data_IF_756910533812
#
_entry.id   IF_756910533812
#
_cell.length_a   1.000
_cell.length_b   1.000
_cell.length_c   1.000
_cell.angle_alpha   90.00
_cell.angle_beta   90.00
_cell.angle_gamma   90.00
#
_symmetry.space_group_name_H-M   'P 1'
#
loop_
_entity.id
_entity.type
_entity.pdbx_description
1 polymer ?
#
# COMPACT_ATOMS: atom_id res chain seq x y z
N UNK A 1 -25.14 50.03 -67.06
CA UNK A 1 -24.22 49.11 -66.80
C UNK A 1 -24.06 47.90 -65.86
N UNK A 2 -23.70 46.46 -66.00
CA UNK A 2 -23.72 45.73 -64.96
C UNK A 2 -22.31 45.61 -64.60
N UNK A 3 -22.36 45.80 -63.52
CA UNK A 3 -20.63 45.91 -62.72
C UNK A 3 -20.06 44.43 -62.38
N UNK A 4 -19.04 44.13 -63.48
CA UNK A 4 -18.66 42.79 -63.37
C UNK A 4 -17.80 41.90 -62.50
N UNK A 5 -17.83 42.29 -60.97
CA UNK A 5 -17.48 42.39 -59.75
C UNK A 5 -17.78 41.77 -59.23
N UNK A 6 -19.40 41.54 -59.08
CA UNK A 6 -20.62 40.72 -58.49
C UNK A 6 -20.37 39.01 -58.14
N UNK A 7 -19.93 38.63 -59.29
CA UNK A 7 -19.33 37.00 -59.40
C UNK A 7 -18.17 36.51 -58.85
N UNK A 8 -17.21 37.74 -59.11
CA UNK A 8 -15.90 37.28 -58.57
C UNK A 8 -16.10 37.03 -57.15
N UNK A 9 -16.60 38.55 -55.83
CA UNK A 9 -16.65 38.41 -54.75
C UNK A 9 -17.79 37.51 -54.30
N UNK A 10 -18.59 36.98 -55.24
CA UNK A 10 -19.63 35.48 -54.69
C UNK A 10 -18.57 34.05 -54.84
N UNK A 11 -18.12 33.90 -55.62
CA UNK A 11 -16.95 32.84 -56.07
C UNK A 11 -15.81 32.87 -54.54
N UNK A 12 -14.96 33.79 -54.01
CA UNK A 12 -14.83 34.21 -52.96
C UNK A 12 -15.44 33.79 -51.88
N UNK A 13 -16.76 34.29 -51.94
CA UNK A 13 -17.63 33.68 -50.23
C UNK A 13 -17.72 32.35 -50.02
N UNK A 14 -18.05 31.69 -51.27
CA UNK A 14 -18.01 30.54 -51.30
C UNK A 14 -16.73 29.53 -51.23
N UNK A 15 -16.05 30.01 -51.91
CA UNK A 15 -14.77 29.27 -51.51
C UNK A 15 -14.26 29.51 -49.75
N UNK A 16 -14.59 30.76 -49.20
CA UNK A 16 -14.33 31.26 -47.86
C UNK A 16 -15.20 30.34 -47.18
N UNK A 17 -16.60 30.06 -47.54
CA UNK A 17 -17.41 28.95 -47.13
C UNK A 17 -17.03 27.50 -46.48
N UNK A 18 -16.63 26.91 -47.83
CA UNK A 18 -15.98 25.64 -47.59
C UNK A 18 -14.79 25.33 -47.34
N UNK A 19 -14.16 26.19 -46.14
CA UNK A 19 -12.85 26.08 -45.33
C UNK A 19 -13.14 26.62 -44.08
N UNK A 20 -14.41 26.38 -43.29
CA UNK A 20 -14.71 26.33 -42.19
C UNK A 20 -16.22 25.10 -42.06
N UNK A 21 -15.62 23.98 -42.36
CA UNK A 21 -15.87 22.81 -41.83
C UNK A 21 -14.97 22.45 -40.59
N UNK A 22 -16.30 22.50 -39.38
CA UNK A 22 -15.74 22.63 -38.19
C UNK A 22 -15.50 20.80 -38.44
N UNK A 23 -14.28 20.56 -37.29
CA UNK A 23 -13.43 19.12 -37.28
C UNK A 23 -14.46 18.90 -36.46
N UNK A 24 -15.45 17.46 -36.93
CA UNK A 24 -16.51 17.25 -36.45
C UNK A 24 -15.63 16.29 -35.19
N UNK A 25 -16.02 16.37 -34.12
CA UNK A 25 -15.20 15.38 -32.89
C UNK A 25 -15.68 14.41 -32.44
N UNK A 26 -14.75 13.64 -33.25
CA UNK A 26 -15.45 12.26 -33.34
C UNK A 26 -15.34 11.68 -31.69
N UNK A 27 -16.81 11.07 -31.75
CA UNK A 27 -16.81 10.64 -30.44
C UNK A 27 -15.83 9.56 -29.83
N UNK A 28 -14.97 9.66 -28.78
CA UNK A 28 -14.04 8.17 -28.48
C UNK A 28 -14.75 6.86 -28.60
N UNK A 29 -13.79 5.94 -29.23
CA UNK A 29 -14.45 4.82 -29.73
C UNK A 29 -14.39 4.02 -27.91
N UNK A 30 -15.47 3.12 -27.51
CA UNK A 30 -15.43 2.59 -26.82
C UNK A 30 -14.61 0.94 -26.29
N UNK A 31 -14.19 0.67 -25.50
CA UNK A 31 -13.95 -0.69 -25.24
C UNK A 31 -14.29 -0.67 -24.14
N UNK A 32 -15.28 -1.76 -23.79
CA UNK A 32 -15.52 -2.56 -22.33
C UNK A 32 -14.39 -3.48 -21.68
N UNK A 33 -13.80 -2.83 -21.08
CA UNK A 33 -12.82 -4.18 -19.79
C UNK A 33 -13.56 -4.81 -18.99
N UNK A 34 -13.05 -5.82 -18.76
CA UNK A 34 -13.34 -6.63 -17.33
C UNK A 34 -12.09 -7.40 -16.85
N UNK A 35 -12.11 -8.07 -15.41
CA UNK A 35 -11.32 -8.80 -15.13
C UNK A 35 -11.40 -9.90 -14.31
N UNK A 36 -10.69 -10.68 -14.01
CA UNK A 36 -11.02 -11.94 -12.91
C UNK A 36 -9.56 -12.30 -12.34
N UNK A 37 -9.49 -11.66 -11.35
CA UNK A 37 -8.00 -11.87 -10.63
C UNK A 37 -8.28 -13.79 -9.65
N UNK A 38 -7.12 -14.26 -10.35
CA UNK A 38 -6.87 -15.94 -9.43
C UNK A 38 -5.92 -16.05 -8.91
N UNK A 39 -4.90 -15.13 -8.56
CA UNK A 39 -3.87 -15.02 -7.64
C UNK A 39 -3.67 -13.89 -7.01
N UNK A 40 -3.13 -12.92 -6.18
CA UNK A 40 -2.74 -12.25 -5.61
C UNK A 40 -0.96 -12.68 -4.47
N UNK A 41 0.32 -12.42 -4.58
CA UNK A 41 0.92 -13.30 -4.12
C UNK A 41 2.16 -12.19 -3.87
N UNK A 42 3.39 -12.67 -3.35
CA UNK A 42 4.43 -11.69 -3.05
C UNK A 42 4.79 -10.64 -2.50
N UNK A 43 3.69 -10.31 -1.56
CA UNK A 43 3.48 -9.19 -1.06
C UNK A 43 4.68 -8.85 -0.22
N UNK A 44 5.46 -7.83 -0.59
CA UNK A 44 6.89 -7.50 -0.28
C UNK A 44 6.75 -6.05 0.49
N UNK A 45 6.99 -5.95 1.13
CA UNK A 45 7.09 -4.42 2.10
C UNK A 45 8.46 -3.90 1.84
N UNK A 46 9.21 -4.82 1.64
CA UNK A 46 10.48 -4.05 2.11
C UNK A 46 11.22 -3.15 0.14
N UNK A 47 10.59 -4.61 -0.61
CA UNK A 47 10.58 -3.69 -2.29
C UNK A 47 9.28 -2.51 -2.63
N UNK A 48 8.13 -2.59 -1.53
CA UNK A 48 7.72 -2.05 -2.25
C UNK A 48 6.30 -2.31 -3.21
N UNK A 49 6.35 -4.23 -2.98
CA UNK A 49 6.10 -4.56 -4.65
C UNK A 49 4.99 -5.57 -3.89
N UNK A 50 3.98 -5.79 -5.18
CA UNK A 50 2.91 -7.05 -4.83
C UNK A 50 3.09 -7.84 -6.50
N UNK A 51 2.71 -9.15 -6.49
CA UNK A 51 1.86 -9.62 -7.75
C UNK A 51 0.97 -9.97 -7.39
N UNK A 52 0.38 -9.99 -9.34
CA UNK A 52 -1.19 -10.16 -9.32
C UNK A 52 -1.23 -10.77 -10.56
N UNK A 53 -1.81 -12.22 -10.92
CA UNK A 53 -2.46 -13.02 -11.55
C UNK A 53 -3.71 -12.66 -11.86
N UNK A 54 -4.31 -12.16 -12.97
CA UNK A 54 -5.45 -12.24 -13.69
C UNK A 54 -5.77 -12.23 -15.30
N UNK A 55 -7.06 -12.70 -15.19
CA UNK A 55 -7.47 -13.12 -16.68
C UNK A 55 -7.93 -11.22 -16.71
N UNK A 56 -7.70 -10.63 -18.42
CA UNK A 56 -8.41 -9.66 -18.75
C UNK A 56 -9.11 -9.96 -19.86
N UNK A 57 -10.70 -9.68 -20.43
CA UNK A 57 -10.73 -9.17 -21.59
C UNK A 57 -11.51 -7.64 -21.65
N UNK A 58 -11.31 -7.56 -22.96
CA UNK A 58 -11.85 -6.48 -24.04
C UNK A 58 -12.84 -6.54 -25.27
N UNK A 59 -13.67 -5.95 -25.23
CA UNK A 59 -14.57 -5.91 -26.34
C UNK A 59 -14.23 -4.98 -26.81
N UNK A 60 -14.20 -4.26 -28.14
CA UNK A 60 -13.97 -3.28 -28.82
C UNK A 60 -14.44 -3.52 -30.44
N UNK A 61 -15.01 -2.14 -31.18
CA UNK A 61 -15.03 -2.44 -32.95
C UNK A 61 -13.99 -2.38 -33.37
N UNK A 62 -13.55 -1.15 -32.62
CA UNK A 62 -11.99 -0.31 -34.09
C UNK A 62 -11.06 -1.33 -34.21
N UNK A 63 -11.00 -2.39 -35.21
CA UNK A 63 -10.00 -3.03 -35.50
C UNK A 63 -8.49 -2.37 -35.81
N UNK A 64 -8.06 -1.05 -35.91
CA UNK A 64 -7.26 -0.42 -35.54
C UNK A 64 -6.37 -0.53 -34.30
N UNK A 65 -6.94 -0.80 -32.96
CA UNK A 65 -6.89 -1.03 -31.66
C UNK A 65 -5.71 -2.76 -31.38
N UNK A 66 -4.30 -2.18 -31.39
CA UNK A 66 -3.31 -3.31 -31.00
C UNK A 66 -3.53 -3.27 -29.53
N UNK A 67 -4.25 -4.25 -29.07
CA UNK A 67 -4.32 -4.40 -27.75
C UNK A 67 -3.17 -5.51 -26.78
N UNK A 68 -2.70 -5.94 -27.26
CA UNK A 68 -1.59 -6.61 -27.63
C UNK A 68 -0.16 -6.36 -27.52
N UNK A 69 -0.03 -5.12 -28.17
CA UNK A 69 1.30 -4.34 -28.27
C UNK A 69 1.24 -3.50 -27.00
N UNK A 70 0.03 -2.60 -27.78
CA UNK A 70 -0.14 -0.94 -26.62
C UNK A 70 -0.70 -0.92 -25.20
N UNK A 71 -1.12 -2.74 -24.98
CA UNK A 71 -1.88 -2.65 -23.69
C UNK A 71 -0.59 -2.06 -22.61
N UNK A 72 -0.92 -1.29 -21.54
CA UNK A 72 -0.12 -0.56 -20.34
C UNK A 72 -0.64 -0.87 -19.17
N UNK A 73 0.54 -1.15 -18.15
CA UNK A 73 -0.19 -1.39 -16.79
C UNK A 73 0.76 -0.49 -16.02
N UNK A 74 0.35 0.93 -15.97
CA UNK A 74 1.29 1.67 -15.43
C UNK A 74 1.26 1.29 -14.17
N UNK A 75 3.02 1.87 -13.45
CA UNK A 75 3.21 1.37 -12.17
C UNK A 75 4.04 -0.56 -11.64
N UNK A 76 3.38 -0.68 -13.02
CA UNK A 76 4.08 -2.35 -13.00
C UNK A 76 5.33 -2.29 -13.20
N UNK A 77 6.41 -2.93 -12.24
CA UNK A 77 7.68 -2.98 -12.81
C UNK A 77 7.97 -4.21 -13.75
N UNK A 78 6.79 -5.27 -14.26
CA UNK A 78 6.86 -6.15 -14.71
C UNK A 78 5.40 -6.55 -15.44
N UNK A 79 5.15 -7.66 -16.52
CA UNK A 79 3.98 -7.53 -16.93
C UNK A 79 4.42 -8.30 -18.11
N UNK A 80 3.73 -9.78 -17.86
CA UNK A 80 4.09 -10.84 -18.53
C UNK A 80 2.31 -11.17 -19.34
N UNK A 81 2.45 -11.19 -20.47
CA UNK A 81 1.26 -11.56 -21.23
C UNK A 81 1.27 -12.93 -21.97
N UNK A 82 0.10 -13.67 -21.67
CA UNK A 82 -0.12 -14.83 -21.61
C UNK A 82 -1.63 -15.95 -22.24
N UNK A 83 -1.68 -16.77 -22.61
CA UNK A 83 -2.83 -17.03 -23.48
C UNK A 83 -4.16 -16.30 -23.58
N UNK A 84 -3.27 -15.73 -24.85
CA UNK A 84 -3.77 -14.73 -25.66
C UNK A 84 -5.00 -15.18 -26.57
N UNK A 85 -6.08 -14.68 -26.45
CA UNK A 85 -7.22 -15.06 -27.58
C UNK A 85 -7.79 -14.26 -28.24
N UNK A 86 -8.09 -14.32 -29.57
CA UNK A 86 -8.59 -12.85 -30.21
C UNK A 86 -10.01 -13.71 -31.27
N UNK A 87 -11.42 -13.24 -30.66
CA UNK A 87 -12.51 -13.87 -31.98
C UNK A 87 -12.94 -12.56 -32.30
N UNK A 88 -12.82 -11.92 -34.03
CA UNK A 88 -12.99 -11.24 -34.47
C UNK A 88 -14.26 -11.62 -35.46
N UNK A 89 -15.34 -12.90 -35.10
CA UNK A 89 -16.14 -13.30 -36.01
C UNK A 89 -17.44 -12.64 -36.28
N UNK A 90 -17.58 -11.67 -34.96
CA UNK A 90 -19.07 -10.58 -34.88
C UNK A 90 -18.85 -9.80 -35.00
N UNK A 91 -19.21 -8.71 -35.14
CA UNK A 91 -19.25 -7.31 -35.15
C UNK A 91 -18.68 -6.76 -34.27
N UNK A 92 -18.18 -6.92 -32.42
CA UNK A 92 -17.31 -6.79 -32.19
C UNK A 92 -15.67 -7.54 -32.17
N UNK A 93 -14.96 -7.42 -31.57
CA UNK A 93 -13.70 -8.16 -31.15
C UNK A 93 -13.80 -8.23 -30.05
N UNK A 94 -13.46 -9.89 -29.63
CA UNK A 94 -13.31 -10.04 -28.13
C UNK A 94 -11.94 -10.70 -28.02
N UNK A 95 -11.39 -9.93 -27.10
CA UNK A 95 -9.82 -10.54 -27.05
C UNK A 95 -10.04 -10.82 -25.34
N UNK A 96 -8.92 -11.61 -24.95
CA UNK A 96 -8.90 -12.21 -23.88
C UNK A 96 -6.82 -12.67 -23.76
N UNK A 97 -6.97 -12.12 -22.80
CA UNK A 97 -5.55 -12.94 -22.23
C UNK A 97 -5.61 -13.17 -20.66
N UNK A 98 -4.58 -13.39 -20.37
CA UNK A 98 -3.69 -13.48 -18.72
C UNK A 98 -2.22 -12.77 -18.64
N UNK A 99 -3.00 -12.21 -17.52
CA UNK A 99 -1.62 -10.90 -17.24
C UNK A 99 -1.12 -11.46 -16.04
N UNK A 100 0.28 -11.43 -15.56
CA UNK A 100 1.23 -11.45 -14.87
C UNK A 100 1.69 -9.82 -14.52
N UNK A 101 1.64 -9.33 -13.57
CA UNK A 101 2.09 -8.12 -13.20
C UNK A 101 2.86 -8.36 -11.81
N UNK A 102 3.97 -7.21 -11.88
CA UNK A 102 4.79 -7.26 -10.63
C UNK A 102 4.56 -5.56 -10.76
N UNK A 103 3.73 -5.20 -9.31
CA UNK A 103 2.93 -3.75 -9.50
C UNK A 103 3.83 -2.95 -8.19
N UNK A 104 4.59 -2.42 -8.42
CA UNK A 104 4.96 -1.17 -7.22
C UNK A 104 3.98 -0.57 -6.25
N UNK A 105 3.87 -0.14 -4.99
CA UNK A 105 2.86 0.49 -4.23
C UNK A 105 3.47 0.78 -3.04
N UNK A 106 3.24 1.46 -2.70
CA UNK A 106 3.28 2.62 -1.17
C UNK A 106 2.28 1.79 -0.15
N UNK A 107 3.18 1.36 0.84
CA UNK A 107 2.41 1.03 2.23
C UNK A 107 2.25 1.40 3.44
N UNK A 108 1.34 1.57 3.83
CA UNK A 108 0.93 1.96 5.28
C UNK A 108 1.54 0.99 6.19
N UNK A 109 2.55 1.38 6.90
CA UNK A 109 3.34 0.98 7.98
C UNK A 109 2.99 1.33 9.49
N UNK A 110 2.35 2.51 9.71
CA UNK A 110 1.56 3.16 10.82
C UNK A 110 1.46 2.44 12.18
N UNK A 111 0.91 1.33 11.74
CA UNK A 111 -0.31 0.28 12.68
C UNK A 111 0.12 -0.81 12.35
N UNK A 112 1.18 -0.88 11.77
CA UNK A 112 1.81 -2.31 11.37
C UNK A 112 1.97 -3.52 12.58
N UNK A 113 1.64 -4.57 13.27
CA UNK A 113 0.82 -5.53 12.27
C UNK A 113 -0.12 -5.40 11.75
N UNK A 114 -1.56 -4.57 12.22
CA UNK A 114 -2.91 -4.19 12.26
C UNK A 114 -2.99 -3.36 11.32
N UNK A 115 -2.49 -3.21 9.76
CA UNK A 115 -2.38 -2.26 8.82
C UNK A 115 -3.49 -3.20 7.70
N UNK A 116 -4.30 -1.70 7.37
CA UNK A 116 -4.77 -1.45 6.38
C UNK A 116 -4.52 -1.70 4.50
N UNK A 117 -4.04 -2.25 3.92
CA UNK A 117 -3.79 -1.65 2.48
C UNK A 117 -4.75 -1.63 1.54
N UNK A 118 -4.15 -0.94 0.28
CA UNK A 118 -4.99 -0.74 -0.60
C UNK A 118 -4.32 -0.99 -1.81
N UNK A 119 -4.13 -2.43 -2.08
CA UNK A 119 -3.68 -3.12 -3.57
C UNK A 119 -4.28 -2.12 -4.56
N UNK A 120 -3.49 -1.32 -5.98
CA UNK A 120 -3.84 -0.68 -7.02
C UNK A 120 -3.18 -0.68 -8.15
N UNK A 121 -3.91 -1.45 -9.17
CA UNK A 121 -3.72 -1.48 -10.43
C UNK A 121 -4.51 -0.56 -11.29
N UNK A 122 -3.93 -0.50 -12.48
CA UNK A 122 -4.28 0.18 -14.00
C UNK A 122 -4.21 -0.22 -15.03
N UNK A 123 -5.10 -0.08 -16.38
CA UNK A 123 -4.91 -0.66 -17.72
C UNK A 123 -5.06 0.82 -18.50
N UNK A 124 -4.51 1.02 -19.21
CA UNK A 124 -4.14 2.20 -19.98
C UNK A 124 -3.86 1.48 -21.74
N UNK A 125 -4.09 2.88 -22.82
CA UNK A 125 -4.03 2.06 -23.88
C UNK A 125 -2.75 3.28 -24.32
N UNK A 126 -1.25 2.59 -24.51
CA UNK A 126 0.09 3.61 -24.79
C UNK A 126 0.07 4.31 -25.95
N UNK A 127 -0.89 3.97 -27.18
CA UNK A 127 -0.56 4.61 -28.90
C UNK A 127 -1.98 5.62 -28.44
N UNK A 128 -3.34 5.42 -27.65
CA UNK A 128 -4.67 6.06 -28.33
C UNK A 128 -4.95 6.69 -26.50
N UNK A 129 -4.69 8.55 -26.95
CA UNK A 129 -5.45 9.28 -25.75
C UNK A 129 -7.10 8.94 -25.56
N UNK A 130 -7.82 9.52 -24.46
CA UNK A 130 -8.95 9.50 -24.21
C UNK A 130 -9.71 10.26 -25.04
N UNK A 131 -9.35 10.96 -26.24
CA UNK A 131 -10.42 11.61 -26.99
C UNK A 131 -10.18 10.98 -28.31
N UNK A 132 -9.72 9.55 -28.19
CA UNK A 132 -9.27 8.39 -29.46
C UNK A 132 -10.35 7.22 -28.85
N UNK A 133 -10.11 6.99 -27.33
CA UNK A 133 -10.35 5.67 -26.82
C UNK A 133 -10.72 5.90 -25.20
N UNK A 134 -12.17 5.45 -24.82
CA UNK A 134 -12.18 5.23 -23.45
C UNK A 134 -12.80 4.06 -23.43
N UNK A 135 -12.35 3.37 -21.87
CA UNK A 135 -13.03 2.52 -21.42
C UNK A 135 -14.09 2.54 -20.62
N UNK A 136 -14.88 1.29 -20.59
CA UNK A 136 -16.05 0.94 -19.80
C UNK A 136 -16.13 -0.14 -18.92
N UNK A 137 -16.13 -0.01 -17.63
CA UNK A 137 -15.95 -1.31 -17.20
C UNK A 137 -16.92 -2.46 -17.39
N UNK A 138 -16.94 -3.64 -17.24
CA UNK A 138 -17.62 -5.32 -17.85
C UNK A 138 -18.02 -5.44 -16.18
N UNK A 139 -18.76 -4.93 -15.52
CA UNK A 139 -18.89 -5.15 -13.72
C UNK A 139 -20.26 -6.45 -13.30
N UNK A 140 -20.28 -7.41 -14.73
CA UNK A 140 -21.32 -8.70 -14.93
C UNK A 140 -20.41 -9.79 -13.94
N UNK A 141 -20.80 -10.13 -12.85
CA UNK A 141 -20.25 -11.42 -12.01
C UNK A 141 -19.00 -11.14 -10.97
N UNK A 142 -18.71 -12.07 -10.68
CA UNK A 142 -17.27 -11.87 -9.88
C UNK A 142 -16.07 -11.33 -10.31
N UNK A 143 -15.39 -11.07 -9.86
CA UNK A 143 -13.95 -10.18 -10.23
C UNK A 143 -12.65 -11.13 -9.83
N UNK A 144 -12.81 -11.50 -8.94
CA UNK A 144 -11.63 -12.36 -8.09
C UNK A 144 -12.33 -14.05 -7.49
N UNK A 145 -11.35 -15.01 -7.50
CA UNK A 145 -11.76 -15.99 -7.13
C UNK A 145 -12.11 -15.81 -5.57
N UNK A 146 -12.98 -16.46 -4.90
CA UNK A 146 -13.06 -16.24 -3.68
C UNK A 146 -12.86 -17.76 -3.13
N UNK A 147 -12.44 -18.17 -3.20
CA UNK A 147 -11.58 -19.72 -3.15
C UNK A 147 -9.91 -18.83 -2.54
N UNK A 148 -9.69 -18.17 -3.24
CA UNK A 148 -8.47 -17.24 -3.19
C UNK A 148 -7.90 -16.92 -1.44
N UNK A 149 -6.82 -17.78 -1.28
CA UNK A 149 -6.36 -17.04 0.24
C UNK A 149 -5.13 -16.63 -0.19
N UNK A 150 -5.22 -15.09 0.28
CA UNK A 150 -3.88 -14.41 0.64
C UNK A 150 -3.17 -14.90 2.10
N UNK A 151 -2.10 -15.78 2.14
CA UNK A 151 -1.90 -15.92 3.60
C UNK A 151 -1.34 -14.91 4.42
N UNK A 152 -2.08 -14.59 5.43
CA UNK A 152 -2.05 -13.59 6.55
C UNK A 152 -3.23 -12.42 6.54
N UNK A 153 -4.17 -12.62 5.14
CA UNK A 153 -4.15 -11.66 4.38
C UNK A 153 -5.92 -11.37 4.60
N UNK A 154 -7.36 -11.03 4.28
CA UNK A 154 -8.26 -10.79 3.89
C UNK A 154 -8.59 -9.93 3.33
N UNK A 155 -9.63 -10.33 1.88
CA UNK A 155 -9.58 -9.26 0.96
C UNK A 155 -11.23 -8.51 1.53
N UNK A 156 -11.47 -7.03 1.94
CA UNK A 156 -12.78 -6.29 2.35
C UNK A 156 -13.91 -5.89 1.44
N UNK A 157 -12.58 -5.53 0.41
CA UNK A 157 -13.66 -5.23 -0.76
C UNK A 157 -12.73 -4.95 -2.54
N UNK A 158 -13.17 -5.06 -3.12
CA UNK A 158 -12.93 -5.59 -4.52
C UNK A 158 -13.42 -3.50 -5.30
N UNK A 159 -12.96 -2.96 -5.94
CA UNK A 159 -13.75 -2.02 -6.63
C UNK A 159 -13.38 -1.90 -7.73
N UNK A 160 -14.06 -1.34 -8.84
CA UNK A 160 -13.61 -1.59 -10.30
C UNK A 160 -14.06 -0.46 -10.85
N UNK A 161 -13.32 0.47 -11.38
CA UNK A 161 -13.91 2.42 -12.07
C UNK A 161 -13.05 2.13 -13.23
N UNK A 162 -13.99 3.20 -14.41
CA UNK A 162 -13.13 3.90 -15.08
C UNK A 162 -12.94 5.68 -14.86
N UNK A 163 -11.86 5.59 -15.88
CA UNK A 163 -11.56 7.67 -15.28
C UNK A 163 -11.06 7.68 -16.46
N UNK A 164 -10.34 8.81 -16.30
CA UNK A 164 -8.82 9.37 -17.13
C UNK A 164 -8.13 9.58 -16.25
N UNK A 165 -6.74 9.44 -16.95
CA UNK A 165 -5.33 10.36 -15.91
C UNK A 165 -4.92 11.09 -17.03
N UNK A 166 -4.44 12.19 -16.49
CA UNK A 166 -3.69 12.92 -16.90
C UNK A 166 -2.09 13.31 -16.67
N UNK A 167 -1.07 13.16 -17.93
CA UNK A 167 0.34 13.47 -17.41
C UNK A 167 0.22 15.25 -18.29
N UNK A 168 1.00 15.05 -17.13
CA UNK A 168 1.79 17.01 -17.15
C UNK A 168 3.28 16.64 -18.55
N UNK A 169 2.80 15.94 -19.24
CA UNK A 169 3.98 15.86 -20.73
C UNK A 169 2.78 16.01 -21.67
N UNK A 170 3.76 15.97 -23.02
CA UNK A 170 3.34 15.56 -24.61
C UNK A 170 4.05 14.15 -25.03
N UNK A 171 4.91 13.74 -24.11
CA UNK A 171 5.36 12.87 -24.26
C UNK A 171 6.71 13.06 -25.59
N UNK A 172 7.00 14.21 -25.72
CA UNK A 172 7.79 14.25 -26.66
C UNK A 172 7.07 15.02 -28.62
N UNK A 173 5.65 14.81 -28.15
CA UNK A 173 4.90 15.01 -29.37
C UNK A 173 4.43 16.58 -29.47
N UNK A 174 5.53 17.05 -30.58
CA UNK A 174 5.38 18.50 -30.75
C UNK A 174 3.77 19.38 -31.45
N UNK A 175 3.29 18.41 -31.61
CA UNK A 175 1.71 18.85 -32.11
C UNK A 175 1.06 19.64 -31.27
N UNK A 176 1.18 18.49 -29.90
CA UNK A 176 0.08 19.21 -28.93
C UNK A 176 0.86 20.69 -28.92
N UNK A 177 -0.41 21.93 -28.59
CA UNK A 177 -0.21 22.81 -28.30
C UNK A 177 0.44 23.28 -26.76
N UNK A 178 0.23 22.50 -25.60
CA UNK A 178 0.81 22.20 -24.07
C UNK A 178 1.11 21.14 -23.72
N UNK A 179 2.05 20.48 -22.82
CA UNK A 179 2.48 19.61 -22.31
C UNK A 179 1.18 18.76 -21.39
N UNK A 180 0.50 18.61 -22.23
CA UNK A 180 -0.65 17.91 -21.04
C UNK A 180 -1.26 16.59 -21.96
N UNK A 181 -1.40 15.55 -21.40
CA UNK A 181 -2.26 14.34 -22.40
C UNK A 181 -3.17 13.62 -21.45
N UNK A 182 -4.37 13.10 -21.73
CA UNK A 182 -5.14 12.33 -20.69
C UNK A 182 -5.02 10.95 -21.46
N UNK A 183 -4.97 9.76 -20.60
CA UNK A 183 -5.35 8.60 -20.67
C UNK A 183 -6.57 7.87 -20.52
N UNK A 184 -8.03 7.66 -21.10
CA UNK A 184 -8.28 6.36 -20.54
C UNK A 184 -7.82 5.42 -19.41
N UNK A 185 -8.03 5.04 -18.63
CA UNK A 185 -7.74 4.48 -17.23
C UNK A 185 -8.95 3.03 -16.79
N UNK A 186 -8.94 2.46 -16.64
CA UNK A 186 -9.48 1.03 -16.88
C UNK A 186 -8.82 0.80 -15.19
N UNK A 187 -9.42 0.97 -13.50
CA UNK A 187 -8.80 0.58 -12.56
C UNK A 187 -9.50 -0.17 -11.18
N UNK A 188 -8.50 -0.52 -10.58
CA UNK A 188 -8.78 -1.97 -9.96
C UNK A 188 -8.40 -1.25 -8.79
N UNK A 189 -9.20 -1.60 -7.22
CA UNK A 189 -8.53 -1.07 -6.37
C UNK A 189 -9.32 -2.52 -4.72
N UNK A 190 -8.14 -3.13 -4.46
CA UNK A 190 -8.62 -4.41 -3.43
C UNK A 190 -8.10 -3.58 -2.10
N UNK A 191 -9.03 -3.27 -1.48
CA UNK A 191 -8.76 -3.54 -0.19
C UNK A 191 -8.53 -4.67 0.80
N UNK A 192 -7.77 -4.76 1.76
CA UNK A 192 -7.13 -5.58 2.34
C UNK A 192 -6.75 -5.54 3.41
N UNK A 193 -7.31 -5.85 4.25
CA UNK A 193 -6.86 -6.45 5.59
C UNK A 193 -5.92 -7.35 6.23
N UNK A 194 -5.17 -7.20 7.48
CA UNK A 194 -3.79 -8.22 7.88
C UNK A 194 -4.50 -9.41 8.99
N UNK A 195 -4.59 -9.93 9.24
CA UNK A 195 -4.93 -11.12 10.04
C UNK A 195 -3.45 -10.91 11.16
N UNK A 196 -3.44 -9.99 11.88
CA UNK A 196 -2.79 -9.40 12.64
C UNK A 196 -2.89 -9.80 14.11
N UNK A 197 -3.45 -10.44 14.44
CA UNK A 197 -2.94 -11.22 15.88
C UNK A 197 -1.82 -12.27 16.07
N UNK A 198 -1.74 -13.43 15.05
CA UNK A 198 -0.61 -13.94 15.45
C UNK A 198 0.51 -13.39 14.70
N UNK A 199 0.74 -12.72 14.01
CA UNK A 199 1.62 -12.08 13.63
C UNK A 199 1.81 -10.95 14.81
N UNK A 200 0.74 -10.47 15.18
CA UNK A 200 1.51 -9.37 16.50
C UNK A 200 2.25 -10.46 17.96
N UNK A 201 1.66 -11.49 18.44
CA UNK A 201 2.53 -12.39 19.29
C UNK A 201 3.83 -12.72 18.54
N UNK A 202 3.90 -13.69 17.15
CA UNK A 202 5.23 -13.45 17.00
C UNK A 202 6.60 -12.33 17.08
N UNK A 203 6.08 -11.75 16.74
CA UNK A 203 6.59 -10.10 16.59
C UNK A 203 7.16 -9.53 18.07
N UNK A 204 6.56 -9.52 18.91
CA UNK A 204 6.05 -8.91 19.88
C UNK A 204 6.88 -9.83 21.55
N UNK A 205 6.17 -10.97 21.20
CA UNK A 205 6.67 -11.85 22.55
C UNK A 205 8.21 -11.68 22.63
N UNK A 206 9.19 -11.71 22.07
CA UNK A 206 10.51 -11.78 22.64
C UNK A 206 10.60 -10.32 23.45
N UNK A 207 9.79 -8.88 22.91
CA UNK A 207 10.42 -7.98 23.86
C UNK A 207 9.47 -8.00 25.31
N UNK A 208 8.13 -8.78 25.18
CA UNK A 208 7.29 -8.93 26.56
C UNK A 208 8.24 -9.33 27.48
N UNK A 209 8.77 -10.77 27.01
CA UNK A 209 9.38 -11.75 27.49
C UNK A 209 10.97 -11.15 28.34
N UNK A 210 11.96 -9.91 27.43
CA UNK A 210 12.97 -9.14 27.69
C UNK A 210 12.32 -8.58 28.86
N UNK A 211 10.97 -7.95 28.69
CA UNK A 211 10.85 -6.66 29.93
C UNK A 211 10.27 -7.48 31.53
N UNK A 212 9.82 -8.55 31.12
CA UNK A 212 9.62 -9.55 32.58
C UNK A 212 10.36 -9.98 32.79
N UNK A 213 11.94 -10.34 32.18
CA UNK A 213 13.22 -10.72 32.71
C UNK A 213 13.60 -9.37 33.57
N UNK A 214 13.54 -8.17 32.76
CA UNK A 214 13.85 -7.11 33.51
C UNK A 214 12.67 -6.82 34.97
N UNK A 215 11.65 -6.92 34.97
CA UNK A 215 10.86 -6.72 36.01
C UNK A 215 11.45 -7.52 36.83
N UNK A 216 11.57 -8.88 36.96
CA UNK A 216 12.31 -9.88 38.13
C UNK A 216 13.11 -9.02 38.64
N UNK A 217 13.77 -7.99 38.01
CA UNK A 217 15.14 -7.35 39.03
C UNK A 217 14.71 -6.93 40.53
N UNK A 218 13.17 -6.60 40.57
CA UNK A 218 12.00 -6.14 41.95
C UNK A 218 12.44 -7.41 43.10
N UNK A 219 11.96 -8.40 42.41
CA UNK A 219 12.09 -9.68 43.15
C UNK A 219 13.13 -10.30 43.72
N UNK A 220 14.47 -9.70 43.27
CA UNK A 220 15.31 -10.18 43.79
C UNK A 220 16.21 -9.26 44.88
N UNK A 221 16.84 -10.31 46.31
CA UNK A 221 17.44 -9.51 47.02
C UNK A 221 18.56 -8.42 46.59
N UNK A 222 18.10 -7.06 47.57
CA UNK A 222 18.60 -5.65 47.57
C UNK A 222 20.05 -5.95 47.34
N UNK A 223 20.90 -7.17 47.92
CA UNK A 223 22.02 -7.61 48.07
C UNK A 223 23.24 -8.05 46.78
N UNK A 224 21.96 -9.07 46.01
CA UNK A 224 21.74 -9.51 44.49
C UNK A 224 22.61 -8.24 43.18
N UNK A 225 23.19 -7.58 43.34
CA UNK A 225 22.98 -5.94 42.65
C UNK A 225 23.46 -6.56 41.11
N UNK A 226 25.01 -7.39 41.02
CA UNK A 226 24.99 -7.88 39.36
C UNK A 226 24.24 -8.34 38.70
N UNK A 227 23.01 -9.39 39.29
CA UNK A 227 22.23 -10.18 39.12
C UNK A 227 20.96 -9.10 38.49
N UNK A 228 21.00 -7.88 39.47
CA UNK A 228 19.71 -7.36 39.06
C UNK A 228 20.47 -6.55 37.78
N UNK A 229 21.49 -6.28 37.58
CA UNK A 229 21.89 -5.04 36.66
C UNK A 229 22.43 -6.03 35.00
N UNK A 230 23.03 -7.17 35.55
CA UNK A 230 23.27 -7.91 34.63
C UNK A 230 21.68 -8.24 33.50
N UNK A 231 20.95 -8.62 34.66
CA UNK A 231 19.48 -9.19 34.05
C UNK A 231 18.72 -7.69 32.95
N UNK A 232 19.10 -6.86 33.94
CA UNK A 232 17.83 -5.90 33.16
C UNK A 232 19.08 -4.92 32.07
N UNK A 233 20.40 -5.59 31.88
CA UNK A 233 20.83 -4.81 30.62
C UNK A 233 20.92 -6.30 29.79
N UNK A 234 20.65 -7.21 29.89
CA UNK A 234 20.66 -8.07 29.05
C UNK A 234 19.34 -8.28 28.12
N UNK A 235 18.12 -7.68 29.19
CA UNK A 235 16.87 -7.40 28.58
C UNK A 235 16.99 -6.38 27.85
N UNK A 236 17.42 -5.16 28.17
CA UNK A 236 17.65 -3.64 27.21
C UNK A 236 18.46 -4.72 25.58
N UNK A 237 19.03 -5.45 25.77
CA UNK A 237 19.89 -5.63 24.13
C UNK A 237 18.89 -6.67 23.82
N UNK A 238 18.57 -7.57 24.74
CA UNK A 238 17.10 -8.42 23.96
C UNK A 238 15.93 -7.45 23.07
N UNK A 239 15.47 -6.54 23.57
CA UNK A 239 14.19 -5.78 22.75
C UNK A 239 14.88 -4.76 21.86
N UNK A 240 16.52 -4.29 22.32
CA UNK A 240 16.94 -3.52 20.85
C UNK A 240 17.43 -4.66 20.02
N UNK A 241 17.65 -6.11 20.13
CA UNK A 241 17.86 -7.03 18.99
C UNK A 241 16.31 -7.58 18.27
N UNK A 242 15.33 -7.33 19.21
CA UNK A 242 14.06 -8.02 18.52
C UNK A 242 13.19 -6.77 17.35
N UNK A 243 13.55 -5.85 18.08
CA UNK A 243 13.37 -4.39 16.96
C UNK A 243 14.34 -4.50 15.84
N UNK A 244 15.45 -4.73 15.46
CA UNK A 244 16.21 -4.80 14.61
C UNK A 244 15.75 -5.94 13.57
N UNK A 245 15.24 -7.23 14.05
CA UNK A 245 15.05 -8.07 13.03
C UNK A 245 13.51 -7.69 12.46
N UNK A 246 12.73 -6.83 13.35
CA UNK A 246 11.52 -6.53 12.95
C UNK A 246 11.47 -5.22 11.68
N UNK A 247 12.31 -4.13 11.50
CA UNK A 247 12.86 -3.25 11.23
C UNK A 247 13.36 -3.94 9.51
N UNK A 248 13.85 -5.05 9.66
CA UNK A 248 14.92 -5.57 8.43
C UNK A 248 13.78 -5.77 7.44
N UNK A 249 12.87 -6.10 8.12
CA UNK A 249 11.42 -6.49 6.96
C UNK A 249 10.45 -5.68 6.74
N UNK A 250 11.10 -4.33 7.97
CA UNK A 250 9.82 -3.06 6.95
C UNK A 250 10.23 -2.34 5.93
N UNK A 251 9.73 -1.75 5.36
CA UNK A 251 10.18 -0.43 4.48
C UNK A 251 10.84 0.25 5.46
N UNK A 252 11.76 0.95 4.66
CA UNK A 252 12.16 2.49 5.10
C UNK A 252 11.19 3.58 5.35
N UNK A 253 10.62 3.76 6.92
CA UNK A 253 9.70 5.24 7.13
C UNK A 253 10.38 6.24 8.14
N UNK A 254 9.70 7.27 7.60
CA UNK A 254 9.93 8.49 8.41
C UNK A 254 9.44 8.97 9.86
N UNK A 255 8.00 7.68 9.00
CA UNK A 255 7.11 8.06 10.14
C UNK A 255 7.08 7.00 11.28
N UNK A 256 6.60 7.32 12.87
CA UNK A 256 7.12 6.62 13.95
C UNK A 256 5.91 5.58 13.71
N UNK A 257 5.84 3.94 13.84
CA UNK A 257 5.55 2.87 13.82
C UNK A 257 4.63 2.99 15.13
N UNK A 258 3.99 1.64 15.06
CA UNK A 258 3.43 0.73 16.43
C UNK A 258 4.86 0.37 17.00
N UNK A 259 5.33 -0.66 15.95
CA UNK A 259 6.25 -1.17 15.89
C UNK A 259 7.72 -0.29 17.04
N UNK A 260 8.08 0.98 16.82
CA UNK A 260 8.90 1.81 17.08
C UNK A 260 8.15 2.33 18.78
N UNK A 261 6.74 2.52 18.72
CA UNK A 261 6.18 2.89 20.46
C UNK A 261 6.10 1.78 21.13
N UNK A 262 6.15 0.63 20.84
CA UNK A 262 6.15 -0.49 21.73
C UNK A 262 7.28 -0.61 22.05
N UNK A 263 8.03 -0.83 21.40
CA UNK A 263 9.70 -0.79 22.12
C UNK A 263 10.28 -0.29 22.21
N UNK A 264 10.03 1.86 22.07
CA UNK A 264 10.59 2.67 22.55
C UNK A 264 9.59 2.89 23.93
N UNK A 265 8.74 2.54 24.31
CA UNK A 265 7.88 2.65 25.33
C UNK A 265 8.40 1.29 26.30
N UNK A 266 8.53 -0.22 25.81
CA UNK A 266 9.61 -0.98 26.55
C UNK A 266 11.04 -0.35 27.35
N UNK A 267 11.76 -0.23 26.22
CA UNK A 267 12.96 0.58 26.97
C UNK A 267 13.20 1.42 27.78
N UNK A 268 12.20 2.28 27.90
CA UNK A 268 11.69 3.38 28.48
C UNK A 268 11.67 2.68 29.95
N UNK A 269 10.48 1.86 30.04
CA UNK A 269 10.29 1.05 31.25
C UNK A 269 11.86 0.50 31.79
N UNK A 270 12.43 -0.64 30.58
CA UNK A 270 13.29 -1.20 31.05
C UNK A 270 14.39 -0.33 31.95
N UNK A 271 14.32 0.97 31.58
CA UNK A 271 15.27 1.85 31.75
C UNK A 271 14.82 2.37 33.74
N UNK A 272 13.83 2.40 33.13
CA UNK A 272 13.26 2.86 34.90
C UNK A 272 13.20 1.83 35.98
N UNK A 273 13.42 0.33 35.56
CA UNK A 273 13.55 -0.65 36.42
C UNK A 273 14.83 -0.78 36.94
N UNK A 274 16.09 -0.22 35.89
CA UNK A 274 17.47 0.30 36.13
C UNK A 274 17.32 1.23 37.11
N UNK A 275 16.94 2.65 37.09
CA UNK A 275 16.83 3.76 37.75
C UNK A 275 16.23 3.28 38.85
N UNK A 276 15.09 2.45 38.98
CA UNK A 276 14.71 2.54 40.60
C UNK A 276 15.50 1.42 41.31
N UNK A 277 16.53 0.54 40.72
CA UNK A 277 17.17 -0.89 41.32
C UNK A 277 18.19 0.18 41.39
N UNK A 278 18.95 1.08 41.18
CA UNK A 278 20.17 2.09 41.69
C UNK A 278 19.79 2.72 42.76
N UNK A 279 18.53 3.30 42.57
CA UNK A 279 17.51 4.14 44.00
C UNK A 279 17.69 3.04 44.87
N UNK A 280 17.01 1.90 45.16
CA UNK A 280 17.07 1.18 45.75
C UNK A 280 18.51 0.52 46.71
N UNK A 281 19.44 0.33 45.71
CA UNK A 281 20.97 0.25 46.36
C UNK A 281 21.28 1.35 47.25
N UNK A 282 20.72 2.98 47.09
CA UNK A 282 21.46 3.90 47.59
C UNK A 282 20.38 4.06 48.97
N UNK A 283 19.59 3.20 49.35
CA UNK A 283 18.70 3.64 50.06
C UNK A 283 19.43 1.78 50.86
N UNK A 284 19.96 0.85 50.56
CA UNK A 284 20.45 0.07 51.58
C UNK A 284 22.16 0.57 51.70
N UNK A 285 23.05 1.05 51.44
CA UNK A 285 24.05 1.75 51.63
C UNK A 285 23.92 2.75 52.65
N UNK A 286 22.56 3.29 52.96
CA UNK A 286 22.25 3.97 53.98
C UNK A 286 21.83 3.16 54.93
N UNK A 287 22.24 2.11 55.35
CA UNK A 287 21.47 0.46 56.52
C UNK A 287 19.86 0.83 56.33
N UNK A 288 18.83 1.45 55.32
CA UNK A 288 17.35 1.25 55.22
C UNK A 288 16.94 0.44 54.38
N UNK A 289 17.27 -0.68 54.36
CA UNK A 289 17.31 -2.25 54.23
C UNK A 289 15.79 -2.45 53.40
N UNK A 290 14.59 -2.32 54.65
CA UNK A 290 13.48 -2.38 54.87
C UNK A 290 12.72 -1.71 53.78
N UNK A 291 13.21 -0.37 53.63
CA UNK A 291 13.01 0.90 52.96
C UNK A 291 13.13 0.77 51.56
N UNK A 292 13.96 0.07 51.14
CA UNK A 292 14.49 -0.75 50.03
C UNK A 292 13.40 -1.02 49.34
N UNK A 293 12.83 -2.07 50.12
CA UNK A 293 12.33 -3.68 49.55
C UNK A 293 11.29 -3.23 49.95
N UNK A 294 10.37 -2.05 50.53
CA UNK A 294 9.28 -1.34 50.11
C UNK A 294 9.32 -0.77 48.87
N UNK A 295 9.94 0.28 48.63
CA UNK A 295 10.53 1.12 47.49
C UNK A 295 10.42 -0.35 46.22
N UNK A 296 11.08 -1.22 45.98
CA UNK A 296 11.36 -2.18 45.28
C UNK A 296 9.83 -3.17 44.89
N UNK A 297 8.70 -3.56 45.85
CA UNK A 297 7.72 -3.40 45.63
C UNK A 297 6.09 -2.70 45.31
N UNK A 298 6.66 -1.35 45.62
CA UNK A 298 5.31 -0.32 45.24
C UNK A 298 6.07 -0.12 43.59
N UNK A 299 7.27 0.34 43.15
CA UNK A 299 7.65 0.46 41.90
C UNK A 299 7.48 -1.12 41.07
N UNK A 300 7.60 -1.82 41.50
CA UNK A 300 7.28 -3.43 40.22
C UNK A 300 5.38 -2.79 40.14
N UNK A 301 5.09 -2.73 41.73
CA UNK A 301 3.16 -2.83 40.93
C UNK A 301 2.34 -1.32 39.55
N UNK A 302 3.67 -0.30 40.41
CA UNK A 302 3.16 1.07 39.72
C UNK A 302 3.79 0.71 38.47
N UNK A 303 4.99 0.17 38.01
CA UNK A 303 5.29 0.34 36.94
C UNK A 303 5.22 -0.86 35.29
N UNK A 304 4.57 -2.15 36.47
CA UNK A 304 3.53 -3.32 35.94
C UNK A 304 2.53 -2.47 35.57
N UNK A 305 1.50 -2.07 35.92
CA UNK A 305 0.19 -1.16 35.78
C UNK A 305 0.41 -0.43 34.27
N UNK A 306 1.12 0.28 34.88
CA UNK A 306 1.08 1.68 33.56
C UNK A 306 1.87 1.18 32.47
N UNK A 307 2.85 0.24 32.62
CA UNK A 307 3.41 -1.08 31.48
C UNK A 307 2.15 -1.30 31.06
N UNK A 308 1.42 -2.29 31.11
CA UNK A 308 0.24 -2.78 30.41
C UNK A 308 -1.21 -1.65 30.23
N UNK A 309 -1.08 -0.80 30.77
CA UNK A 309 -1.89 0.00 30.45
C UNK A 309 -1.48 0.91 29.40
N UNK A 310 -0.51 1.32 29.19
CA UNK A 310 0.21 2.10 27.76
C UNK A 310 0.08 0.85 26.78
N UNK A 311 0.40 -0.23 27.14
CA UNK A 311 0.67 -1.15 25.74
C UNK A 311 -1.13 -1.49 25.27
N UNK A 312 -1.69 -1.45 26.53
CA UNK A 312 -3.55 -1.82 25.87
C UNK A 312 -3.63 -0.47 25.13
N UNK A 313 -3.33 0.40 25.79
CA UNK A 313 -4.04 1.84 24.70
C UNK A 313 -3.06 1.99 23.60
N UNK A 314 -2.38 1.77 23.15
CA UNK A 314 -1.41 2.03 22.15
C UNK A 314 -1.98 0.61 20.72
N UNK A 315 -1.94 -0.67 21.47
CA UNK A 315 -2.56 -1.60 20.70
C UNK A 315 -3.59 -1.56 20.03
N UNK A 316 -4.65 -0.77 20.96
CA UNK A 316 -6.31 -0.46 20.74
C UNK A 316 -6.53 0.26 19.83
N UNK A 317 -5.70 1.36 19.75
CA UNK A 317 -5.83 2.78 18.91
C UNK A 317 -4.93 2.81 17.83
N UNK A 318 -4.14 1.06 17.26
CA UNK A 318 -3.55 1.03 16.19
C UNK A 318 -4.74 0.10 15.54
N UNK A 319 -5.15 -1.02 16.03
CA UNK A 319 -6.01 -1.49 15.60
C UNK A 319 -7.86 -1.12 15.50
N UNK A 320 -7.90 0.07 15.66
CA UNK A 320 -9.39 0.43 15.29
C UNK A 320 -8.94 1.60 14.50
N UNK A 321 -7.67 2.08 13.78
CA UNK A 321 -7.93 3.36 12.48
C UNK A 321 -7.28 3.00 11.54
#
# INVERSE_FOLDING_TARGET
MKNPLIPYLLCIAICLASLSSPAQDKKPDTVSAGIYITSIHNIDFKEKEFSVNLWLWLKYRNRAFNFYDNLEVPGAKEVTKSFVTIDSSGDKIYMQMKLQCVMKDSWKIANFPFDKQKLRFSIENSQYDSRSLVFVADTVGDHYDKRFAMSGWQIDSCIIATGKKAYETAFGDDRLPKPHTEYSNFKVRLSVHREAMDMFWKLFLGMYIAFLIAYVCFYIHSDGMDSRFGLSVGALFAVIGNKYIIDSSLPESTSFTLVDTLHGLTLCFIFAVVSSTAWSLQLVKKGKAEKANRFDMIMAQVLLMIYVVLNIYFIHAAANS
#
